data_IF_078807282170
#
_entry.id   IF_078807282170
#
_cell.length_a   1.000
_cell.length_b   1.000
_cell.length_c   1.000
_cell.angle_alpha   90.00
_cell.angle_beta   90.00
_cell.angle_gamma   90.00
#
_symmetry.space_group_name_H-M   'P 1'
#
loop_
_entity.id
_entity.type
_entity.pdbx_description
1 polymer ?
#
# COMPACT_ATOMS: atom_id res chain seq x y z
N UNK A 1 -20.70 16.90 35.99
CA UNK A 1 -20.72 16.76 35.20
C UNK A 1 -21.19 15.25 35.52
N UNK A 2 -21.93 14.08 35.28
CA UNK A 2 -21.71 12.83 35.45
C UNK A 2 -22.00 12.31 34.10
N UNK A 3 -20.72 12.23 32.94
CA UNK A 3 -21.00 11.97 31.50
C UNK A 3 -21.94 10.49 31.41
N UNK A 4 -22.76 10.92 30.07
CA UNK A 4 -23.74 9.90 29.86
C UNK A 4 -23.21 8.50 29.16
N UNK A 5 -21.79 8.21 29.33
CA UNK A 5 -21.24 6.97 29.17
C UNK A 5 -20.10 6.42 30.40
N UNK A 6 -20.26 5.23 30.10
CA UNK A 6 -20.10 4.32 31.36
C UNK A 6 -18.79 3.87 30.43
N UNK A 7 -17.70 3.56 30.54
CA UNK A 7 -16.73 2.78 30.51
C UNK A 7 -16.10 1.52 31.19
N UNK A 8 -16.23 0.65 30.31
CA UNK A 8 -15.56 -0.63 30.64
C UNK A 8 -14.27 -1.27 30.11
N UNK A 9 -13.27 -1.65 30.69
CA UNK A 9 -12.00 -1.95 30.03
C UNK A 9 -11.63 -3.58 30.27
N UNK A 10 -11.94 -4.07 29.34
CA UNK A 10 -11.67 -5.47 28.94
C UNK A 10 -10.34 -5.78 28.71
N UNK A 11 -9.39 -6.40 29.44
CA UNK A 11 -7.80 -6.56 28.88
C UNK A 11 -7.82 -8.32 28.98
N UNK A 12 -8.39 -8.89 29.31
CA UNK A 12 -8.60 -10.49 29.07
C UNK A 12 -9.79 -11.40 28.72
N UNK A 13 -9.54 -12.21 27.51
CA UNK A 13 -10.40 -12.81 26.97
C UNK A 13 -11.91 -13.27 28.05
N UNK A 14 -11.42 -13.46 29.58
CA UNK A 14 -12.92 -13.99 30.31
C UNK A 14 -13.09 -13.11 30.78
N UNK A 15 -13.13 -11.56 30.78
CA UNK A 15 -14.16 -10.62 30.81
C UNK A 15 -14.83 -10.13 30.14
N UNK A 16 -15.19 -10.48 28.85
CA UNK A 16 -16.22 -10.22 28.07
C UNK A 16 -16.78 -11.19 28.78
N UNK A 17 -18.27 -10.37 29.37
CA UNK A 17 -19.56 -11.02 29.16
C UNK A 17 -20.58 -10.72 27.62
N UNK A 18 -21.95 -11.26 28.07
CA UNK A 18 -22.74 -11.43 27.07
C UNK A 18 -23.38 -9.75 26.92
N UNK A 19 -23.29 -8.99 25.84
CA UNK A 19 -23.87 -7.98 25.58
C UNK A 19 -25.40 -7.42 25.47
N UNK A 20 -25.60 -7.21 26.76
CA UNK A 20 -26.83 -6.68 26.43
C UNK A 20 -27.42 -5.33 25.88
N UNK A 21 -27.53 -4.49 24.53
CA UNK A 21 -27.68 -3.58 24.42
C UNK A 21 -28.92 -3.80 23.13
N UNK A 22 -29.34 -2.38 22.48
CA UNK A 22 -30.38 -2.13 21.61
C UNK A 22 -29.31 -2.28 20.36
N UNK A 23 -28.50 -1.41 20.20
CA UNK A 23 -27.57 -1.67 19.18
C UNK A 23 -25.85 -1.51 19.48
N UNK A 24 -25.12 -2.12 18.45
CA UNK A 24 -24.22 -2.58 18.98
C UNK A 24 -23.14 -1.65 17.72
N UNK A 25 -22.10 -0.88 18.30
CA UNK A 25 -21.03 -0.16 17.20
C UNK A 25 -19.24 -1.00 17.17
N UNK A 26 -19.44 -1.80 15.96
CA UNK A 26 -18.15 -2.22 15.62
C UNK A 26 -17.08 -1.00 15.46
N UNK A 27 -16.55 -0.58 16.21
CA UNK A 27 -15.11 0.11 15.83
C UNK A 27 -13.93 0.09 16.64
N UNK A 28 -13.89 -1.48 16.38
CA UNK A 28 -12.53 -2.07 17.32
C UNK A 28 -11.08 -2.54 16.47
N UNK A 29 -11.17 -2.44 14.99
CA UNK A 29 -10.21 -2.93 14.08
C UNK A 29 -10.88 -2.67 12.57
N UNK A 30 -10.08 -1.32 11.98
CA UNK A 30 -10.70 -0.77 10.79
C UNK A 30 -10.12 -1.31 9.51
N UNK A 31 -9.75 -0.87 7.90
CA UNK A 31 -9.26 -1.65 6.81
C UNK A 31 -7.90 -1.91 7.22
N UNK A 32 -6.62 -1.38 9.05
CA UNK A 32 -5.32 -2.37 9.22
C UNK A 32 -5.20 -3.92 9.30
N UNK A 33 -6.25 -4.70 9.21
CA UNK A 33 -6.55 -6.06 9.92
C UNK A 33 -6.20 -6.77 8.38
N UNK A 34 -5.27 -7.77 8.99
CA UNK A 34 -4.01 -8.81 8.15
C UNK A 34 -4.03 -10.21 8.63
N UNK A 35 -5.21 -10.44 9.82
CA UNK A 35 -5.26 -11.73 10.58
C UNK A 35 -4.72 -11.24 11.46
N UNK A 36 -4.59 -12.60 12.92
CA UNK A 36 -3.86 -12.47 13.88
C UNK A 36 -5.08 -11.53 15.18
N UNK A 37 -6.28 -11.93 15.54
CA UNK A 37 -7.10 -11.20 16.24
C UNK A 37 -6.29 -11.75 17.78
N UNK A 38 -5.93 -10.99 18.30
CA UNK A 38 -5.89 -11.22 20.12
C UNK A 38 -7.29 -12.25 21.01
N UNK A 39 -6.65 -13.06 21.64
CA UNK A 39 -7.83 -13.71 22.23
C UNK A 39 -8.82 -13.03 22.58
N UNK A 40 -9.06 -11.50 23.30
CA UNK A 40 -9.78 -10.57 23.80
C UNK A 40 -10.44 -10.10 22.60
N UNK A 41 -9.91 -10.03 21.63
CA UNK A 41 -10.84 -9.33 20.24
C UNK A 41 -11.90 -10.61 19.87
N UNK A 42 -11.25 -11.54 19.89
CA UNK A 42 -11.93 -12.68 19.58
C UNK A 42 -13.19 -13.08 20.49
N UNK A 43 -13.17 -12.98 21.49
CA UNK A 43 -14.03 -13.18 22.32
C UNK A 43 -15.43 -12.01 22.03
N UNK A 44 -14.52 -10.57 21.98
CA UNK A 44 -15.85 -9.69 21.81
C UNK A 44 -16.45 -9.75 20.76
N UNK A 45 -15.46 -10.18 19.43
CA UNK A 45 -16.71 -10.50 17.96
C UNK A 45 -17.60 -11.46 18.45
N UNK A 46 -17.24 -12.72 18.94
CA UNK A 46 -18.41 -13.17 19.29
C UNK A 46 -19.53 -13.50 20.16
N UNK A 47 -19.34 -12.11 21.24
CA UNK A 47 -20.15 -11.62 22.25
C UNK A 47 -20.86 -10.87 21.10
N UNK A 48 -20.48 -9.87 20.34
CA UNK A 48 -21.22 -9.15 19.42
C UNK A 48 -22.25 -10.28 18.29
N UNK A 49 -21.45 -10.88 17.60
CA UNK A 49 -22.05 -11.99 16.98
C UNK A 49 -23.15 -12.41 17.68
N UNK A 50 -23.59 -13.04 18.87
CA UNK A 50 -24.13 -13.75 19.62
C UNK A 50 -25.39 -12.88 20.44
N UNK A 51 -24.99 -11.74 20.54
CA UNK A 51 -26.02 -10.78 20.69
C UNK A 51 -27.35 -10.18 19.80
N UNK A 52 -28.50 -10.17 20.32
CA UNK A 52 -29.49 -9.69 19.62
C UNK A 52 -29.67 -8.40 18.99
N UNK A 53 -28.28 -7.59 19.34
CA UNK A 53 -28.86 -6.04 18.72
C UNK A 53 -28.72 -5.63 17.17
N UNK A 54 -28.78 -4.80 17.32
CA UNK A 54 -28.35 -3.84 15.56
C UNK A 54 -27.15 -4.00 15.70
N UNK A 55 -26.30 -4.29 14.93
CA UNK A 55 -25.08 -4.10 14.88
C UNK A 55 -24.41 -2.92 13.61
N UNK A 56 -23.70 -2.13 14.15
CA UNK A 56 -23.18 -1.33 12.88
C UNK A 56 -21.49 -1.04 12.93
N UNK A 57 -21.02 -1.65 11.82
CA UNK A 57 -19.03 -1.45 11.98
C UNK A 57 -19.15 -0.36 11.17
N UNK A 58 -18.00 0.57 11.82
CA UNK A 58 -17.37 1.46 11.20
C UNK A 58 -16.49 1.29 10.13
N UNK A 59 -16.22 1.76 9.24
CA UNK A 59 -15.18 1.62 8.36
C UNK A 59 -15.17 0.27 7.57
N UNK A 60 -15.27 -1.04 8.49
CA UNK A 60 -15.19 -2.55 7.68
C UNK A 60 -15.49 -3.57 9.23
N UNK A 61 -16.49 -4.65 8.91
CA UNK A 61 -16.63 -5.17 10.04
C UNK A 61 -15.06 -5.62 10.76
N UNK A 62 -15.03 -5.45 11.95
CA UNK A 62 -13.10 -6.07 12.45
C UNK A 62 -13.44 -7.83 12.41
N UNK A 63 -12.42 -8.06 11.34
CA UNK A 63 -11.85 -9.13 11.38
C UNK A 63 -12.28 -9.62 9.73
N UNK A 64 -12.88 -8.47 8.93
CA UNK A 64 -12.54 -8.87 7.23
C UNK A 64 -11.37 -8.20 6.64
N UNK A 65 -10.53 -8.80 6.30
CA UNK A 65 -9.34 -8.05 5.40
C UNK A 65 -9.87 -7.43 4.02
N UNK A 66 -9.55 -6.41 4.35
CA UNK A 66 -10.77 -5.08 2.94
C UNK A 66 -9.99 -5.28 1.51
N UNK A 67 -8.81 -5.96 1.22
CA UNK A 67 -7.62 -6.05 -0.19
C UNK A 67 -8.44 -7.34 -0.54
N UNK A 68 -8.66 -8.49 0.43
CA UNK A 68 -8.89 -9.65 -0.38
C UNK A 68 -10.27 -10.73 -0.21
N UNK A 69 -11.17 -9.63 1.00
CA UNK A 69 -12.23 -9.89 1.40
C UNK A 69 -12.53 -11.19 2.35
N UNK A 70 -11.16 -11.59 2.37
CA UNK A 70 -11.17 -12.86 3.56
C UNK A 70 -11.23 -12.55 4.80
N UNK A 71 -11.45 -13.60 5.54
CA UNK A 71 -11.86 -13.92 7.23
C UNK A 71 -11.12 -15.06 7.62
N UNK A 72 -9.66 -14.56 7.75
CA UNK A 72 -8.88 -15.73 8.31
C UNK A 72 -9.47 -16.39 9.39
N UNK A 73 -10.04 -15.39 10.11
CA UNK A 73 -10.58 -15.71 11.79
C UNK A 73 -12.09 -15.36 11.86
N UNK A 74 -12.45 -14.67 13.46
CA UNK A 74 -13.58 -14.39 13.34
C UNK A 74 -13.79 -13.26 12.51
N UNK A 75 -15.53 -12.85 12.34
CA UNK A 75 -15.47 -11.72 11.61
C UNK A 75 -17.08 -10.95 12.59
N UNK A 76 -17.09 -9.65 12.53
CA UNK A 76 -18.10 -8.88 12.30
C UNK A 76 -19.26 -9.18 11.86
N UNK A 77 -20.81 -10.05 11.91
CA UNK A 77 -21.52 -10.04 10.64
C UNK A 77 -22.21 -8.43 11.41
N UNK A 78 -22.42 -7.55 10.59
CA UNK A 78 -23.02 -6.20 11.11
C UNK A 78 -24.34 -5.90 9.79
N UNK A 79 -25.52 -5.93 10.56
CA UNK A 79 -26.61 -5.24 10.11
C UNK A 79 -26.55 -4.07 9.23
N UNK A 80 -25.46 -3.01 9.37
CA UNK A 80 -24.78 -2.43 8.16
C UNK A 80 -23.35 -1.59 8.78
N UNK A 81 -22.66 -1.35 7.60
CA UNK A 81 -21.54 -1.05 7.60
C UNK A 81 -21.13 0.47 6.98
N UNK A 82 -20.63 1.68 7.91
CA UNK A 82 -20.38 2.57 7.19
C UNK A 82 -18.93 2.68 6.84
N UNK A 83 -18.60 2.67 5.40
CA UNK A 83 -17.63 3.13 5.23
C UNK A 83 -17.04 4.33 4.77
N UNK A 84 -15.89 4.04 4.70
CA UNK A 84 -15.23 6.11 3.98
C UNK A 84 -14.70 6.27 2.78
N UNK A 85 -14.81 7.51 2.13
CA UNK A 85 -14.41 7.77 0.69
C UNK A 85 -14.80 6.67 -0.85
N UNK A 86 -14.62 4.87 -0.05
CA UNK A 86 -15.51 4.36 -1.60
C UNK A 86 -15.43 2.98 -0.65
N UNK A 87 -15.97 1.93 -1.26
CA UNK A 87 -15.93 0.47 -0.95
C UNK A 87 -14.90 -0.06 -1.06
N UNK A 88 -14.31 -0.95 -0.32
CA UNK A 88 -12.87 -1.53 -0.22
C UNK A 88 -12.79 -2.63 -1.32
N UNK A 89 -12.50 -3.10 -1.53
CA UNK A 89 -11.78 -4.39 -2.99
C UNK A 89 -12.82 -5.66 -2.34
N UNK A 90 -12.36 -5.56 -1.05
CA UNK A 90 -12.60 -7.43 -0.54
C UNK A 90 -14.23 -7.26 0.09
N UNK A 91 -14.85 -6.08 -0.05
CA UNK A 91 -16.00 -5.68 0.00
C UNK A 91 -17.14 -6.81 -1.18
N UNK A 92 -16.59 -7.07 -1.99
CA UNK A 92 -17.58 -7.67 -3.35
C UNK A 92 -17.80 -9.19 -2.82
N UNK A 93 -19.41 -9.25 -2.74
CA UNK A 93 -19.62 -10.42 -2.19
C UNK A 93 -19.54 -10.99 -1.01
N UNK A 94 -19.56 -10.50 0.28
CA UNK A 94 -19.59 -10.06 1.71
C UNK A 94 -21.06 -9.29 1.75
N UNK A 95 -22.33 -9.77 1.67
CA UNK A 95 -23.81 -9.62 1.93
C UNK A 95 -23.50 -9.78 3.48
N UNK A 96 -23.19 -10.69 3.97
CA UNK A 96 -23.55 -11.22 5.58
C UNK A 96 -22.70 -10.30 6.42
N UNK A 97 -21.33 -10.07 6.02
CA UNK A 97 -20.49 -9.21 6.67
C UNK A 97 -21.28 -8.09 6.86
N UNK A 98 -21.58 -7.12 5.88
CA UNK A 98 -21.52 -6.10 5.78
C UNK A 98 -23.16 -5.48 6.24
N UNK A 99 -23.76 -6.38 5.50
CA UNK A 99 -25.42 -5.72 5.66
C UNK A 99 -25.45 -4.76 4.76
N UNK A 100 -26.73 -3.99 5.33
CA UNK A 100 -26.44 -2.59 4.86
C UNK A 100 -25.15 -1.93 4.41
N UNK A 101 -24.58 -1.37 3.50
CA UNK A 101 -23.57 -0.51 2.95
C UNK A 101 -23.70 0.87 3.28
N UNK A 102 -23.14 0.98 3.30
CA UNK A 102 -22.85 3.06 3.47
C UNK A 102 -22.47 3.87 3.50
N UNK A 103 -22.25 4.51 2.17
CA UNK A 103 -20.21 5.15 1.77
C UNK A 103 -20.57 6.38 2.02
N UNK A 104 -20.08 7.34 3.42
CA UNK A 104 -19.46 8.61 3.79
C UNK A 104 -18.72 9.11 3.26
N UNK A 105 -18.84 10.38 2.92
CA UNK A 105 -17.66 11.15 2.12
C UNK A 105 -17.04 11.46 3.13
N UNK A 106 -16.00 11.58 2.78
CA UNK A 106 -14.73 12.67 3.45
C UNK A 106 -14.51 13.97 3.32
N UNK A 107 -15.24 14.22 1.72
CA UNK A 107 -14.70 15.54 1.53
C UNK A 107 -13.57 15.70 0.70
N UNK A 108 -12.98 14.31 -0.31
CA UNK A 108 -11.99 14.09 -0.62
C UNK A 108 -12.43 14.86 -2.11
N UNK A 109 -10.97 15.82 -2.56
CA UNK A 109 -11.08 16.40 -3.77
C UNK A 109 -11.33 15.06 -4.80
N UNK A 110 -12.06 15.01 -6.23
CA UNK A 110 -12.16 14.38 -7.19
C UNK A 110 -10.53 13.69 -7.68
N UNK A 111 -9.84 14.98 -8.07
CA UNK A 111 -8.66 14.82 -8.24
C UNK A 111 -7.61 13.97 -7.40
N UNK A 112 -7.82 13.72 -6.30
CA UNK A 112 -7.01 13.11 -5.21
C UNK A 112 -6.97 12.02 -5.89
N UNK A 113 -8.16 11.35 -6.35
CA UNK A 113 -8.23 10.10 -6.58
C UNK A 113 -7.09 9.51 -8.15
N UNK A 114 -7.21 11.02 -8.88
CA UNK A 114 -6.51 10.96 -10.39
C UNK A 114 -4.87 11.10 -10.28
N UNK A 115 -4.85 11.74 -8.86
CA UNK A 115 -3.17 12.13 -9.23
C UNK A 115 -2.60 11.90 -7.63
N UNK A 116 -3.37 11.03 -7.32
CA UNK A 116 -2.42 10.43 -6.15
C UNK A 116 -2.35 8.87 -6.15
N UNK A 117 -1.02 8.08 -6.16
CA UNK A 117 -0.98 6.79 -6.22
C UNK A 117 -0.54 6.70 -7.51
N UNK A 118 -0.07 5.21 -7.70
CA UNK A 118 0.60 4.24 -9.54
C UNK A 118 -0.64 4.97 -10.04
N UNK A 119 -1.02 5.63 -10.29
CA UNK A 119 -2.47 6.66 -11.16
C UNK A 119 -1.86 7.22 -11.89
N UNK A 120 -0.78 7.98 -11.70
CA UNK A 120 0.07 8.78 -12.48
C UNK A 120 1.33 7.74 -13.16
N UNK A 121 2.21 7.37 -12.61
CA UNK A 121 2.58 6.25 -13.20
C UNK A 121 2.19 5.30 -14.03
N UNK A 122 0.92 5.27 -14.29
CA UNK A 122 -0.16 4.26 -15.15
C UNK A 122 -0.20 5.47 -15.99
N UNK A 123 -0.81 6.79 -16.15
CA UNK A 123 -0.71 7.40 -17.22
C UNK A 123 0.42 7.80 -18.26
N UNK A 124 1.99 8.08 -17.14
CA UNK A 124 3.13 8.00 -17.93
C UNK A 124 3.60 6.82 -18.45
N UNK A 125 3.55 5.63 -18.40
CA UNK A 125 4.15 4.55 -18.02
C UNK A 125 3.31 4.14 -19.54
N UNK A 126 4.11 3.93 -20.37
CA UNK A 126 3.82 3.65 -22.09
C UNK A 126 4.10 2.09 -21.61
N UNK A 127 2.69 1.40 -22.01
CA UNK A 127 2.62 0.19 -22.55
C UNK A 127 3.69 -0.64 -23.63
N UNK A 128 4.12 -1.67 -22.68
CA UNK A 128 5.29 -2.04 -24.25
C UNK A 128 4.47 -3.07 -24.95
N UNK A 129 4.35 -2.46 -26.72
CA UNK A 129 3.79 -3.31 -27.80
C UNK A 129 4.67 -4.46 -28.23
N UNK A 130 3.67 -5.84 -28.21
CA UNK A 130 4.36 -7.16 -28.36
C UNK A 130 5.17 -6.92 -29.49
N UNK A 131 5.45 -6.20 -30.66
CA UNK A 131 6.55 -6.23 -31.97
C UNK A 131 7.32 -5.00 -31.65
N UNK A 132 7.54 -4.78 -30.43
CA UNK A 132 8.99 -3.96 -29.56
C UNK A 132 9.85 -4.24 -29.76
N UNK A 133 10.91 -3.37 -30.06
CA UNK A 133 12.49 -3.75 -30.17
C UNK A 133 13.35 -2.59 -29.50
N UNK A 134 14.81 -3.48 -28.91
CA UNK A 134 15.05 -2.64 -27.70
C UNK A 134 15.55 -1.40 -28.77
N UNK A 135 15.54 -0.12 -27.89
CA UNK A 135 15.91 1.13 -28.91
C UNK A 135 14.59 2.08 -28.53
N UNK A 136 13.27 1.31 -28.85
CA UNK A 136 11.94 1.66 -28.93
C UNK A 136 10.91 2.24 -27.40
N UNK A 137 11.61 2.10 -26.55
CA UNK A 137 11.43 2.48 -25.18
C UNK A 137 12.15 3.54 -24.41
N UNK A 138 12.74 4.06 -25.35
CA UNK A 138 14.18 5.04 -25.00
C UNK A 138 15.24 4.63 -24.84
N UNK A 139 16.20 5.76 -24.92
CA UNK A 139 17.91 5.50 -24.71
C UNK A 139 17.83 6.71 -23.38
N UNK A 140 18.74 6.15 -22.30
CA UNK A 140 18.89 7.03 -21.14
C UNK A 140 20.32 7.00 -21.20
N UNK A 141 20.86 8.41 -21.01
CA UNK A 141 22.63 8.60 -20.16
C UNK A 141 22.51 9.11 -19.03
N UNK A 142 23.12 8.20 -18.23
CA UNK A 142 23.43 8.86 -16.54
C UNK A 142 24.66 9.69 -16.86
N UNK A 143 25.11 10.34 -16.38
CA UNK A 143 26.07 11.31 -16.37
C UNK A 143 26.82 11.77 -14.46
N UNK A 144 27.63 10.83 -14.05
CA UNK A 144 27.93 11.45 -12.79
C UNK A 144 28.57 10.31 -12.00
N UNK A 145 28.98 10.45 -11.00
CA UNK A 145 29.80 9.56 -10.05
C UNK A 145 31.22 10.56 -9.94
N UNK A 146 31.67 9.78 -9.11
CA UNK A 146 33.10 9.98 -8.87
C UNK A 146 33.95 9.05 -8.07
N UNK A 147 35.11 8.66 -7.94
CA UNK A 147 36.03 7.89 -7.10
C UNK A 147 35.12 7.48 -5.43
N UNK A 148 34.39 8.96 -5.07
CA UNK A 148 33.82 8.41 -4.06
C UNK A 148 32.30 8.05 -4.35
N UNK A 149 31.92 9.02 -5.13
CA UNK A 149 30.36 8.78 -5.19
C UNK A 149 30.05 8.08 -6.63
N UNK A 150 30.78 6.45 -6.99
CA UNK A 150 30.52 5.72 -7.50
C UNK A 150 28.73 5.08 -7.39
N UNK A 151 28.32 4.74 -6.43
CA UNK A 151 26.72 4.58 -6.06
C UNK A 151 25.87 5.14 -6.71
N UNK A 152 26.46 6.58 -6.59
CA UNK A 152 25.01 7.03 -7.26
C UNK A 152 24.43 7.40 -8.76
N UNK A 153 25.53 7.55 -9.31
CA UNK A 153 24.60 6.75 -11.14
C UNK A 153 24.64 5.58 -11.17
N UNK A 154 24.94 4.87 -10.55
CA UNK A 154 24.73 3.40 -10.64
C UNK A 154 22.95 3.01 -9.99
N UNK A 155 22.86 3.61 -9.00
CA UNK A 155 21.53 3.28 -8.73
C UNK A 155 20.14 4.20 -9.27
N UNK A 156 20.99 5.16 -10.09
CA UNK A 156 20.18 6.00 -10.90
C UNK A 156 19.80 5.18 -12.00
N UNK A 157 21.12 4.61 -12.49
CA UNK A 157 20.89 3.42 -13.67
C UNK A 157 19.90 2.54 -13.60
N UNK A 158 19.98 1.71 -12.13
CA UNK A 158 19.23 0.47 -11.69
C UNK A 158 17.64 0.76 -11.79
N UNK A 159 17.36 2.28 -11.23
CA UNK A 159 16.26 2.55 -11.31
C UNK A 159 15.25 2.87 -12.83
N UNK A 160 16.29 3.40 -13.61
CA UNK A 160 15.68 4.02 -14.73
C UNK A 160 15.34 2.33 -15.81
N UNK A 161 16.23 1.23 -15.53
CA UNK A 161 16.17 0.04 -15.85
C UNK A 161 14.76 -0.82 -15.57
N UNK A 162 14.61 -0.43 -13.97
CA UNK A 162 13.41 -1.15 -12.97
C UNK A 162 12.31 -0.68 -14.21
N UNK A 163 12.01 0.46 -14.35
CA UNK A 163 11.02 1.44 -15.08
C UNK A 163 10.53 1.39 -16.90
N UNK A 164 11.76 0.57 -16.87
CA UNK A 164 11.51 -0.22 -18.37
C UNK A 164 11.74 0.41 -19.48
N UNK A 165 13.40 1.40 -19.44
CA UNK A 165 14.23 2.39 -20.41
C UNK A 165 14.93 1.24 -20.92
N UNK A 166 14.64 1.10 -22.02
CA UNK A 166 15.36 -0.49 -23.04
C UNK A 166 17.16 -0.40 -23.15
N UNK A 167 17.58 0.89 -23.08
CA UNK A 167 19.09 1.03 -22.99
C UNK A 167 19.63 2.16 -21.89
N UNK A 168 20.24 2.22 -20.71
CA UNK A 168 20.89 3.08 -20.27
C UNK A 168 22.25 2.94 -20.17
N UNK A 169 22.83 4.06 -20.60
CA UNK A 169 24.01 3.80 -20.48
C UNK A 169 24.74 4.76 -19.46
N UNK A 170 25.59 4.75 -18.88
CA UNK A 170 25.83 5.27 -17.40
C UNK A 170 27.81 5.79 -17.54
N UNK A 171 27.69 7.09 -18.06
CA UNK A 171 28.78 8.24 -18.62
C UNK A 171 29.15 8.22 -16.65
N UNK A 172 30.37 7.29 -16.23
CA UNK A 172 31.12 7.85 -15.03
C UNK A 172 32.50 8.20 -15.51
N UNK A 173 33.67 8.68 -14.70
CA UNK A 173 34.88 9.09 -14.45
C UNK A 173 35.81 7.57 -14.23
N UNK A 174 36.81 7.07 -15.13
CA UNK A 174 38.03 6.59 -15.21
C UNK A 174 37.71 5.33 -13.59
N UNK A 175 37.92 6.75 -13.16
CA UNK A 175 38.17 5.90 -11.39
C UNK A 175 37.26 5.05 -10.84
N UNK A 176 35.74 5.46 -11.57
CA UNK A 176 34.38 4.92 -10.89
C UNK A 176 34.35 3.82 -11.82
N UNK A 177 35.01 3.49 -12.93
CA UNK A 177 33.73 2.53 -13.97
C UNK A 177 33.86 1.48 -13.62
N UNK A 178 35.09 0.50 -12.95
CA UNK A 178 34.94 -0.58 -12.84
C UNK A 178 34.16 -1.00 -11.22
N UNK A 179 34.03 -0.16 -10.51
CA UNK A 179 33.27 -0.34 -9.25
C UNK A 179 31.58 -0.24 -9.68
N UNK A 180 31.48 0.73 -11.15
CA UNK A 180 29.90 0.83 -11.70
C UNK A 180 29.91 -0.58 -12.11
N UNK A 181 30.67 -0.87 -12.92
CA UNK A 181 30.61 -1.59 -13.64
C UNK A 181 30.31 -3.27 -12.84
N UNK A 182 30.68 -3.34 -12.17
CA UNK A 182 30.59 -4.57 -10.78
C UNK A 182 29.37 -4.88 -10.35
N UNK A 183 27.90 -3.44 -10.46
CA UNK A 183 27.09 -3.65 -9.27
C UNK A 183 26.37 -4.88 -10.51
N UNK A 184 25.91 -4.32 -11.65
CA UNK A 184 25.33 -5.24 -12.46
C UNK A 184 25.69 -5.43 -14.02
N UNK A 185 25.56 -6.63 -14.76
CA UNK A 185 25.82 -7.34 -15.69
C UNK A 185 24.97 -6.61 -16.94
N UNK A 186 24.09 -5.80 -16.89
CA UNK A 186 22.87 -5.38 -17.75
C UNK A 186 23.41 -3.94 -17.98
N UNK A 187 24.52 -3.30 -17.02
CA UNK A 187 24.87 -1.80 -17.14
C UNK A 187 25.36 -1.81 -18.08
N UNK A 188 25.29 -0.90 -19.32
CA UNK A 188 26.17 -0.12 -20.19
C UNK A 188 27.19 0.92 -19.91
N UNK A 189 28.68 0.46 -18.83
CA UNK A 189 29.44 1.74 -18.67
C UNK A 189 29.97 2.06 -19.68
N UNK A 190 30.02 3.52 -19.89
CA UNK A 190 30.59 4.31 -20.73
C UNK A 190 31.77 5.18 -19.80
N UNK A 191 33.12 4.67 -20.05
CA UNK A 191 34.59 5.31 -19.08
C UNK A 191 34.71 6.55 -19.84
N UNK A 192 34.69 7.52 -18.59
CA UNK A 192 35.32 8.91 -19.00
C UNK A 192 36.35 9.45 -18.84
N UNK A 193 37.45 9.69 -19.65
CA UNK A 193 38.92 10.15 -19.34
C UNK A 193 39.17 10.89 -18.17
N UNK A 194 39.64 10.61 -17.10
CA UNK A 194 40.54 11.26 -15.69
C UNK A 194 39.62 11.01 -14.87
N UNK A 195 39.96 11.48 -13.38
CA UNK A 195 39.43 10.69 -12.08
C UNK A 195 38.20 11.41 -12.03
N UNK A 196 37.69 12.50 -12.33
CA UNK A 196 36.47 13.55 -12.36
C UNK A 196 36.06 14.04 -13.24
N UNK A 197 34.49 14.22 -13.43
CA UNK A 197 33.97 14.82 -14.63
C UNK A 197 34.41 16.19 -14.72
N UNK A 198 34.64 17.10 -15.99
CA UNK A 198 34.99 18.44 -16.03
C UNK A 198 33.86 17.99 -17.17
N UNK A 199 34.15 19.51 -18.14
CA UNK A 199 33.45 20.12 -19.29
C UNK A 199 34.88 19.98 -20.16
N UNK A 200 35.83 19.16 -20.08
CA UNK A 200 36.70 18.79 -21.18
C UNK A 200 36.77 17.39 -21.51
N UNK A 201 35.84 16.57 -20.93
CA UNK A 201 35.79 15.11 -20.63
C UNK A 201 34.54 14.84 -20.57
N UNK A 202 33.15 15.01 -20.55
CA UNK A 202 32.22 15.19 -20.66
C UNK A 202 32.10 15.69 -22.63
#
# INVERSE_FOLDING_TARGET
>A
MAGSLELEVVEDSTQVEPIEADAIVDALIGYTYRGGLSPVTRAVINAINASPAYTVSIDTPTGLVVDTGETPEECVEADATVTFHKPKTGFKGKPKQLGKLIVAKLGLPAEAELFTGPGDVLLVHRRRETEGHKGMYGRLLVVGGSETYHGAPALATMGAQATGVDLVYTAVPESAADGVSAVSPSMIVVKLKGERLTTKNL
#
